data_IF_700426287250
#
_entry.id   IF_700426287250
#
_cell.length_a   1.000
_cell.length_b   1.000
_cell.length_c   1.000
_cell.angle_alpha   90.00
_cell.angle_beta   90.00
_cell.angle_gamma   90.00
#
_symmetry.space_group_name_H-M   'P 1'
#
loop_
_entity.id
_entity.type
_entity.pdbx_description
1 polymer ?
#
# COMPACT_ATOMS: atom_id res chain seq x y z
N UNK A 1 14.58 0.37 -14.40
CA UNK A 1 14.33 -0.90 -14.82
C UNK A 1 14.90 -2.30 -15.69
N UNK A 2 15.25 -3.83 -14.97
CA UNK A 2 15.88 -4.47 -15.92
C UNK A 2 15.41 -5.09 -16.64
N UNK A 3 15.78 -5.20 -17.99
CA UNK A 3 15.01 -6.25 -19.20
C UNK A 3 14.20 -7.27 -18.31
N UNK A 4 13.15 -7.66 -18.83
CA UNK A 4 11.27 -8.18 -18.56
C UNK A 4 11.10 -8.30 -17.04
N UNK A 5 11.54 -7.06 -16.60
CA UNK A 5 10.93 -6.17 -15.42
C UNK A 5 9.25 -6.30 -15.11
N UNK A 6 8.76 -6.58 -14.33
CA UNK A 6 7.57 -6.30 -13.65
C UNK A 6 7.12 -5.35 -12.94
N UNK A 7 5.81 -4.21 -13.32
CA UNK A 7 5.26 -3.22 -12.99
C UNK A 7 3.87 -3.49 -12.23
N UNK A 8 3.65 -4.14 -11.04
CA UNK A 8 2.19 -4.22 -9.79
C UNK A 8 1.54 -2.87 -9.38
N UNK A 9 0.69 -2.85 -10.26
CA UNK A 9 0.05 -1.66 -10.07
C UNK A 9 -0.89 -1.49 -8.86
N UNK A 10 -1.05 -0.95 -7.64
CA UNK A 10 -1.25 -1.26 -6.40
C UNK A 10 -2.23 0.14 -5.83
N UNK A 11 -2.07 1.36 -6.62
CA UNK A 11 -2.71 2.28 -6.52
C UNK A 11 -4.14 2.53 -7.07
N UNK A 12 -5.13 2.77 -6.71
CA UNK A 12 -6.33 3.65 -7.10
C UNK A 12 -6.53 4.60 -7.53
N UNK A 13 -6.85 5.00 -8.93
CA UNK A 13 -6.95 5.97 -9.35
C UNK A 13 -7.95 6.29 -9.84
N UNK A 14 -8.74 7.24 -10.36
CA UNK A 14 -9.74 7.33 -11.74
C UNK A 14 -8.98 8.09 -13.12
N UNK A 15 -7.95 8.52 -12.65
CA UNK A 15 -7.26 9.75 -13.48
C UNK A 15 -6.45 8.05 -14.45
N UNK A 16 -6.48 9.01 -16.10
CA UNK A 16 -5.39 7.85 -17.02
C UNK A 16 -4.61 7.39 -16.68
N UNK A 17 -3.94 6.16 -16.71
CA UNK A 17 -2.56 5.99 -16.66
C UNK A 17 -1.95 5.83 -17.66
N UNK A 18 -0.89 7.14 -17.98
CA UNK A 18 0.16 7.19 -18.89
C UNK A 18 1.36 6.31 -18.65
N UNK A 19 1.78 5.67 -19.35
CA UNK A 19 2.84 5.06 -19.68
C UNK A 19 4.02 5.21 -20.83
N UNK A 20 5.52 5.27 -20.82
CA UNK A 20 6.35 5.33 -22.13
C UNK A 20 6.23 3.81 -22.75
N UNK A 21 5.71 3.71 -23.87
CA UNK A 21 5.68 3.19 -24.54
C UNK A 21 7.07 2.09 -25.06
N UNK A 22 7.69 3.30 -25.64
CA UNK A 22 9.28 2.59 -26.33
C UNK A 22 9.92 2.01 -25.53
N UNK A 23 10.42 2.45 -23.87
CA UNK A 23 11.34 1.56 -23.05
C UNK A 23 10.35 0.21 -22.33
N UNK A 24 9.19 0.57 -22.28
CA UNK A 24 8.52 -0.63 -22.15
C UNK A 24 8.51 -1.94 -23.05
N UNK A 25 8.70 -1.39 -24.52
CA UNK A 25 8.31 -2.51 -25.58
C UNK A 25 10.30 -2.97 -25.44
N UNK A 26 10.80 -2.32 -25.62
CA UNK A 26 12.35 -2.35 -25.89
C UNK A 26 12.97 -3.22 -24.49
N UNK A 27 12.59 -2.80 -23.70
CA UNK A 27 13.03 -3.90 -22.41
C UNK A 27 11.78 -4.67 -22.21
N UNK A 28 10.91 -5.34 -22.70
CA UNK A 28 9.68 -6.10 -22.54
C UNK A 28 9.18 -5.98 -21.18
N UNK A 29 8.88 -4.94 -20.47
CA UNK A 29 8.16 -4.85 -19.53
C UNK A 29 6.83 -5.41 -19.60
N UNK A 30 6.75 -6.17 -18.04
CA UNK A 30 5.32 -6.55 -18.44
C UNK A 30 4.62 -5.75 -17.01
N UNK A 31 2.94 -5.30 -17.04
CA UNK A 31 2.42 -4.43 -16.30
C UNK A 31 0.87 -4.94 -15.57
N UNK A 32 0.89 -5.64 -14.36
CA UNK A 32 -0.15 -6.09 -13.64
C UNK A 32 -0.50 -4.97 -12.79
N UNK A 33 -2.49 -5.05 -12.74
CA UNK A 33 -2.64 -4.80 -11.33
C UNK A 33 -3.07 -5.90 -10.71
N UNK A 34 -3.25 -5.74 -9.30
CA UNK A 34 -3.42 -6.14 -8.08
C UNK A 34 -3.91 -5.30 -6.62
N UNK A 35 -5.18 -5.49 -6.44
CA UNK A 35 -6.11 -4.98 -5.26
C UNK A 35 -6.23 -6.02 -4.00
N UNK A 36 -5.96 -6.89 -4.13
CA UNK A 36 -6.12 -8.09 -2.68
C UNK A 36 -5.51 -9.24 -3.00
N UNK A 37 -5.39 -9.49 -2.14
CA UNK A 37 -4.99 -11.45 -2.03
C UNK A 37 -6.07 -12.27 -1.41
N UNK A 38 -5.58 -13.46 -1.42
CA UNK A 38 -6.21 -14.68 -0.96
C UNK A 38 -6.10 -14.60 0.71
N UNK A 39 -7.25 -15.12 1.54
CA UNK A 39 -6.98 -15.19 2.90
C UNK A 39 -5.58 -16.15 3.07
N UNK A 40 -5.20 -17.21 2.68
CA UNK A 40 -4.14 -17.90 2.64
C UNK A 40 -2.85 -17.21 2.26
N UNK A 41 -2.90 -16.30 1.47
CA UNK A 41 -1.64 -15.52 1.45
C UNK A 41 -1.37 -14.63 2.41
N UNK A 42 -2.17 -14.11 3.08
CA UNK A 42 -2.57 -12.72 4.04
C UNK A 42 -1.76 -13.92 5.16
N UNK A 43 -2.30 -14.92 5.95
CA UNK A 43 -2.02 -15.90 6.98
C UNK A 43 -0.35 -16.07 6.63
N UNK A 44 0.19 -16.55 5.19
CA UNK A 44 1.40 -16.52 5.09
C UNK A 44 2.11 -15.15 5.18
N UNK A 45 2.00 -14.35 4.67
CA UNK A 45 2.06 -12.87 4.84
C UNK A 45 2.67 -12.42 6.38
N UNK A 46 1.49 -12.44 7.54
CA UNK A 46 1.64 -12.75 8.62
C UNK A 46 2.06 -13.56 9.57
N UNK A 47 2.46 -15.02 9.11
CA UNK A 47 3.63 -15.55 9.43
C UNK A 47 4.88 -15.26 8.76
N UNK A 48 5.14 -15.21 7.92
CA UNK A 48 6.53 -14.12 7.51
C UNK A 48 6.77 -12.78 8.51
N UNK A 49 5.78 -12.41 8.55
CA UNK A 49 5.87 -10.85 9.70
C UNK A 49 6.34 -11.08 10.96
N UNK A 50 5.55 -11.91 11.67
CA UNK A 50 5.87 -12.72 13.19
C UNK A 50 7.26 -12.90 13.21
N UNK A 51 7.79 -13.83 11.74
CA UNK A 51 9.10 -14.49 12.51
C UNK A 51 10.48 -13.78 11.79
N UNK A 52 10.01 -12.71 11.13
CA UNK A 52 11.05 -11.58 10.66
C UNK A 52 11.18 -10.06 11.17
N UNK A 53 10.07 -9.88 12.62
CA UNK A 53 9.65 -8.64 13.18
C UNK A 53 9.01 -7.61 12.65
N UNK A 54 8.79 -7.57 11.34
CA UNK A 54 8.37 -6.75 10.65
C UNK A 54 7.05 -5.92 11.10
N UNK A 55 7.31 -5.02 11.64
CA UNK A 55 6.13 -4.11 11.74
C UNK A 55 5.75 -2.84 11.53
N UNK A 56 4.31 -2.02 11.41
CA UNK A 56 3.99 -0.73 10.68
C UNK A 56 4.78 0.27 11.60
N UNK A 57 5.00 1.18 10.88
CA UNK A 57 4.84 2.50 11.66
C UNK A 57 3.63 2.82 11.93
N UNK A 58 3.39 3.06 13.00
CA UNK A 58 1.74 3.28 13.66
C UNK A 58 1.86 4.63 13.90
N UNK A 59 0.96 5.39 14.25
CA UNK A 59 0.42 6.74 15.11
C UNK A 59 -1.08 6.15 15.44
N UNK A 60 -0.43 6.03 16.93
CA UNK A 60 -2.29 5.76 17.59
C UNK A 60 -3.00 7.25 17.85
N UNK A 61 -4.39 6.51 17.48
CA UNK A 61 -5.20 7.42 18.59
C UNK A 61 -6.54 7.04 19.07
N UNK A 62 -7.37 7.44 19.70
CA UNK A 62 -8.30 6.83 20.93
C UNK A 62 -9.55 6.39 19.92
N UNK A 63 -10.22 5.29 20.08
CA UNK A 63 -11.57 5.50 19.70
C UNK A 63 -12.34 5.48 20.00
N UNK A 64 -12.74 6.73 20.01
CA UNK A 64 -13.61 8.16 20.25
C UNK A 64 -13.92 9.08 18.87
N UNK A 65 -15.00 9.62 18.89
CA UNK A 65 -15.27 10.47 17.95
C UNK A 65 -14.47 11.30 17.45
N UNK A 66 -14.09 12.25 18.55
CA UNK A 66 -12.88 13.15 18.24
C UNK A 66 -11.69 12.02 17.55
N UNK A 67 -11.31 11.21 18.19
CA UNK A 67 -9.90 10.44 17.43
C UNK A 67 -10.12 10.17 16.41
N UNK A 68 -11.12 9.70 16.23
CA UNK A 68 -11.16 9.25 14.45
C UNK A 68 -11.48 10.65 13.57
N UNK A 69 -12.07 11.32 14.23
CA UNK A 69 -11.42 13.14 13.41
C UNK A 69 -10.59 13.43 13.10
N UNK A 70 -9.74 13.46 13.96
CA UNK A 70 -8.14 13.39 14.05
C UNK A 70 -7.77 13.14 13.19
N UNK A 71 -7.36 11.01 13.16
CA UNK A 71 -6.60 10.67 12.44
C UNK A 71 -7.18 10.93 10.73
N UNK A 72 -8.34 11.45 10.56
CA UNK A 72 -8.71 11.52 9.27
C UNK A 72 -8.61 12.56 8.62
N UNK A 73 -8.78 14.03 9.48
CA UNK A 73 -8.01 15.54 9.48
C UNK A 73 -7.09 15.05 9.53
N UNK A 74 -5.75 14.44 10.12
CA UNK A 74 -4.64 14.24 9.66
C UNK A 74 -4.13 13.47 8.16
N UNK A 75 -4.64 12.66 7.80
CA UNK A 75 -4.58 11.73 6.75
C UNK A 75 -4.80 12.79 5.66
N UNK A 76 -6.57 13.41 5.37
CA UNK A 76 -6.57 14.61 4.30
C UNK A 76 -5.48 15.24 4.44
N UNK A 77 -4.56 15.69 5.20
CA UNK A 77 -3.44 16.40 5.18
C UNK A 77 -2.40 16.01 5.01
N UNK A 78 -2.20 14.99 4.69
CA UNK A 78 -0.95 14.22 4.22
C UNK A 78 0.42 14.27 5.57
N UNK A 79 -0.49 13.95 6.70
CA UNK A 79 0.55 14.49 7.77
C UNK A 79 0.72 13.40 9.06
N UNK A 80 -0.20 12.13 8.70
CA UNK A 80 -0.13 10.85 9.00
C UNK A 80 1.47 10.32 8.65
N UNK A 81 2.41 9.93 9.82
CA UNK A 81 3.51 8.25 9.62
C UNK A 81 3.21 7.34 8.99
N UNK A 82 2.65 7.28 7.67
CA UNK A 82 2.46 6.04 7.05
C UNK A 82 0.96 5.21 7.85
N UNK A 83 0.63 5.15 8.71
CA UNK A 83 -0.72 4.20 9.24
C UNK A 83 -1.36 5.20 10.95
N UNK A 84 -2.38 5.79 10.38
CA UNK A 84 -3.27 5.98 11.53
C UNK A 84 -4.23 4.41 12.18
N UNK A 85 -3.81 4.33 13.57
CA UNK A 85 -4.14 2.86 14.32
C UNK A 85 -5.36 4.09 15.04
N UNK A 86 -6.67 3.40 15.32
CA UNK A 86 -7.68 3.18 16.43
C UNK A 86 -6.93 2.40 17.46
N UNK A 87 -6.92 2.87 18.67
CA UNK A 87 -6.91 1.99 19.85
C UNK A 87 -7.92 2.14 21.22
N UNK A 88 -8.46 1.03 21.47
CA UNK A 88 -9.05 1.24 22.69
C UNK A 88 -9.08 1.83 23.73
#
# INVERSE_FOLDING_TARGET
MAPFGHIILLGLTTEPLHLPYFPVVVRELSIHGACSSTPAEFDAMLEFAAKKDVRPIMEEFSRTEEGVKGAIGKLDDERVRYRAVLVN
#
